data_IF_680758965248
#
_entry.id   IF_680758965248
#
_cell.length_a   1.000
_cell.length_b   1.000
_cell.length_c   1.000
_cell.angle_alpha   90.00
_cell.angle_beta   90.00
_cell.angle_gamma   90.00
#
_symmetry.space_group_name_H-M   'P 1'
#
loop_
_entity.id
_entity.type
_entity.pdbx_description
1 polymer ?
#
# COMPACT_ATOMS: atom_id res chain seq x y z
N UNK A 1 -10.45 -3.01 11.30
CA UNK A 1 -9.20 -1.89 10.52
C UNK A 1 -7.93 -2.40 10.36
N UNK A 2 -7.47 -2.80 8.98
CA UNK A 2 -6.08 -3.34 8.78
C UNK A 2 -5.06 -3.03 9.31
N UNK A 3 -4.52 -3.12 10.13
CA UNK A 3 -2.79 -2.27 10.51
C UNK A 3 -1.72 -2.87 9.65
N UNK A 4 -1.42 -2.11 9.07
CA UNK A 4 -0.12 -2.75 7.78
C UNK A 4 1.24 -1.67 8.97
N UNK A 5 2.13 -2.92 8.94
CA UNK A 5 3.38 -2.82 9.43
C UNK A 5 4.37 -2.62 8.34
N UNK A 6 5.48 -2.04 9.06
CA UNK A 6 6.77 -2.18 8.00
C UNK A 6 7.41 -3.23 7.55
N UNK A 7 7.61 -3.06 5.71
CA UNK A 7 7.55 -4.08 5.22
C UNK A 7 6.66 -4.56 4.60
N UNK A 8 5.23 -4.41 5.09
CA UNK A 8 4.14 -5.46 4.57
C UNK A 8 4.14 -5.13 2.89
N UNK A 9 3.79 -5.87 1.94
CA UNK A 9 3.48 -5.60 0.80
C UNK A 9 2.22 -5.21 0.56
N UNK A 10 2.05 -4.29 -0.26
CA UNK A 10 0.60 -3.65 -0.08
C UNK A 10 0.23 -3.46 -1.73
N UNK A 11 -1.28 -3.21 -2.02
CA UNK A 11 -1.44 -2.82 -3.65
C UNK A 11 -2.82 -2.34 -3.27
N UNK A 12 -3.36 -1.26 -4.44
CA UNK A 12 -4.63 -0.37 -4.11
C UNK A 12 -5.74 -1.25 -3.76
N UNK A 13 -6.34 -1.38 -2.79
CA UNK A 13 -7.46 -2.34 -2.85
C UNK A 13 -8.58 -1.89 -4.34
N UNK A 14 -9.13 -0.50 -4.92
CA UNK A 14 -9.77 -0.69 -5.76
C UNK A 14 -8.60 -0.82 -7.33
N UNK A 15 -9.42 -1.16 -7.94
CA UNK A 15 -8.66 -1.39 -8.91
C UNK A 15 -8.89 -0.23 -10.45
N UNK A 16 -9.72 0.48 -9.97
CA UNK A 16 -10.09 1.83 -10.98
C UNK A 16 -8.75 2.86 -10.69
N UNK A 17 -7.95 2.81 -9.36
CA UNK A 17 -6.50 3.21 -9.40
C UNK A 17 -5.16 2.53 -10.56
N UNK A 18 -4.73 3.80 -11.49
CA UNK A 18 -3.93 3.31 -12.85
C UNK A 18 -2.85 2.98 -11.69
N UNK A 19 -2.43 2.41 -10.60
CA UNK A 19 -1.30 2.03 -9.84
C UNK A 19 -1.70 0.49 -9.87
N UNK A 20 -0.67 -0.78 -10.55
CA UNK A 20 -0.70 -2.05 -10.63
C UNK A 20 0.14 -2.65 -9.39
N UNK A 21 1.17 -1.62 -9.46
CA UNK A 21 2.38 -2.48 -8.71
C UNK A 21 2.11 -2.93 -7.29
N UNK A 22 3.04 -3.51 -6.76
CA UNK A 22 3.24 -3.95 -5.44
C UNK A 22 3.75 -3.32 -4.60
N UNK A 23 3.64 -2.39 -3.77
CA UNK A 23 4.36 -1.36 -3.30
C UNK A 23 4.91 -2.02 -1.48
N UNK A 24 5.66 -1.55 -1.04
CA UNK A 24 6.66 -1.70 0.02
C UNK A 24 5.69 -0.76 0.85
N UNK A 25 5.74 -0.83 2.26
CA UNK A 25 4.93 -0.43 3.58
C UNK A 25 6.93 0.21 4.23
N UNK A 26 6.72 1.68 3.91
CA UNK A 26 7.92 2.52 4.56
C UNK A 26 7.40 3.11 5.75
N UNK A 27 6.55 2.70 6.26
CA UNK A 27 5.13 3.70 7.85
C UNK A 27 4.42 3.01 7.61
N UNK A 28 4.09 2.46 8.64
CA UNK A 28 2.69 1.44 8.97
C UNK A 28 1.58 2.60 9.25
N UNK A 29 0.57 2.40 9.74
CA UNK A 29 -0.59 3.01 10.18
C UNK A 29 -0.24 4.44 10.82
N UNK A 30 -0.16 5.43 10.79
CA UNK A 30 -0.08 6.59 11.28
C UNK A 30 -1.35 7.67 10.87
N UNK A 31 -1.57 8.95 12.11
CA UNK A 31 -2.63 9.39 11.76
C UNK A 31 -2.03 10.94 11.33
N UNK A 32 -2.80 11.59 10.23
CA UNK A 32 -2.18 12.86 9.50
C UNK A 32 -4.01 13.69 9.59
N UNK A 33 -3.76 14.72 10.44
CA UNK A 33 -5.00 15.04 10.08
C UNK A 33 -6.27 14.61 10.55
N UNK A 34 -6.10 13.80 11.41
CA UNK A 34 -7.42 12.90 11.57
C UNK A 34 -7.63 11.62 10.76
N UNK A 35 -6.82 11.88 9.65
CA UNK A 35 -6.95 10.12 8.17
C UNK A 35 -5.97 9.49 8.93
N UNK A 36 -6.25 8.14 8.54
CA UNK A 36 -5.68 7.13 8.84
C UNK A 36 -4.70 6.83 7.46
N UNK A 37 -2.95 7.14 7.66
CA UNK A 37 -2.19 6.93 6.53
C UNK A 37 -1.58 5.75 6.60
N UNK A 38 -0.24 5.66 5.28
CA UNK A 38 0.70 4.34 5.30
C UNK A 38 1.41 5.08 4.48
N UNK A 39 2.50 5.21 4.65
CA UNK A 39 3.30 5.46 3.49
C UNK A 39 4.17 4.29 3.01
N UNK A 40 3.96 4.13 1.67
CA UNK A 40 4.90 3.04 0.37
C UNK A 40 5.65 3.57 -0.23
N UNK A 41 6.70 2.65 -0.86
CA UNK A 41 7.51 2.84 -1.49
C UNK A 41 7.30 2.41 -3.15
N UNK A 42 7.21 3.83 -4.01
CA UNK A 42 7.11 3.69 -5.49
C UNK A 42 7.95 3.52 -6.33
N UNK A 43 8.50 3.75 -7.43
CA UNK A 43 9.58 3.49 -8.28
C UNK A 43 10.33 4.99 -7.98
N UNK A 44 9.42 5.98 -7.96
CA UNK A 44 9.22 7.82 -8.43
C UNK A 44 10.02 8.12 -6.72
N UNK A 45 9.79 7.31 -5.75
CA UNK A 45 10.29 7.73 -4.57
C UNK A 45 8.98 7.34 -3.39
N UNK A 46 8.58 7.86 -2.29
CA UNK A 46 7.96 7.59 -1.18
C UNK A 46 6.66 8.92 -0.99
N UNK A 47 5.08 7.31 -1.64
CA UNK A 47 4.40 8.16 -1.27
C UNK A 47 3.34 8.01 -0.34
N UNK A 48 2.36 8.76 0.30
CA UNK A 48 1.22 8.92 1.01
C UNK A 48 -0.32 8.09 0.92
N UNK A 49 -0.84 7.02 1.17
CA UNK A 49 -2.07 6.27 0.79
C UNK A 49 -2.48 6.65 2.42
N UNK A 50 -4.32 6.72 1.60
CA UNK A 50 -5.27 6.33 2.82
C UNK A 50 -4.85 4.33 3.08
N UNK A 51 -4.68 4.43 4.11
CA UNK A 51 -4.76 2.85 4.45
C UNK A 51 -6.76 2.13 4.24
N UNK A 52 -7.42 2.96 3.91
CA UNK A 52 -8.29 2.11 3.61
C UNK A 52 -8.39 2.18 1.99
N UNK A 53 -7.80 2.41 1.42
CA UNK A 53 -7.18 2.39 -0.07
C UNK A 53 -6.53 1.41 -0.14
N UNK A 54 -5.74 0.42 0.71
CA UNK A 54 -4.83 -0.37 0.38
C UNK A 54 -5.23 -1.89 1.31
N UNK A 55 -5.07 -2.98 0.44
CA UNK A 55 -4.88 -4.57 1.02
C UNK A 55 -3.47 -4.77 1.10
N UNK A 56 -3.32 -6.10 1.98
CA UNK A 56 -2.49 -6.54 1.48
C UNK A 56 -2.22 -7.52 0.51
N UNK A 57 -0.82 -7.48 -0.23
CA UNK A 57 -0.62 -8.28 -1.57
C UNK A 57 -1.10 -9.82 -1.31
N UNK A 58 -1.41 -10.24 -2.20
CA UNK A 58 -1.36 -11.70 -2.50
C UNK A 58 -0.17 -12.31 -2.74
N UNK A 59 0.50 -13.29 -2.41
CA UNK A 59 1.41 -14.69 -2.37
C UNK A 59 1.85 -14.01 -3.84
N UNK A 60 0.94 -14.63 -5.03
CA UNK A 60 0.99 -14.42 -6.42
C UNK A 60 1.28 -12.92 -6.63
N UNK A 61 0.44 -11.87 -6.60
CA UNK A 61 1.03 -10.70 -6.47
C UNK A 61 2.20 -10.29 -6.17
N UNK A 62 2.77 -10.63 -4.87
CA UNK A 62 3.96 -10.43 -4.69
C UNK A 62 5.25 -11.11 -5.72
N UNK A 63 5.01 -12.43 -6.53
CA UNK A 63 5.78 -12.94 -7.23
C UNK A 63 5.72 -12.19 -8.56
N UNK A 64 4.65 -11.83 -8.65
CA UNK A 64 4.73 -11.15 -9.91
C UNK A 64 4.75 -9.54 -9.86
N UNK A 65 5.49 -8.90 -8.44
CA UNK A 65 5.46 -7.83 -8.31
C UNK A 65 4.47 -6.77 -8.96
N UNK A 66 3.09 -7.33 -9.08
CA UNK A 66 1.67 -6.61 -9.97
C UNK A 66 0.97 -6.83 -9.16
N UNK A 67 -0.18 -6.10 -9.10
CA UNK A 67 -1.55 -6.42 -8.77
C UNK A 67 -2.49 -7.32 -10.00
N UNK A 68 -3.84 -8.47 -9.69
CA UNK A 68 -4.12 -9.07 -10.43
C UNK A 68 -5.72 -8.25 -10.71
#
# INVERSE_FOLDING_TARGET
MTKFKLNNKVVFSNKDVPNNLVMTVKRGNYKNAGMEMVTIELPGGLGHAFASELRVATALEVEKGIRE
#
